data_IF_979566881320
#
_entry.id   IF_979566881320
#
_cell.length_a   1.000
_cell.length_b   1.000
_cell.length_c   1.000
_cell.angle_alpha   90.00
_cell.angle_beta   90.00
_cell.angle_gamma   90.00
#
_symmetry.space_group_name_H-M   'P 1'
#
loop_
_entity.id
_entity.type
_entity.pdbx_description
1 polymer ?
#
# COMPACT_ATOMS: atom_id res chain seq x y z
N UNK A 1 0.60 8.67 -19.77
CA UNK A 1 -0.37 7.70 -20.78
C UNK A 1 -1.55 7.84 -20.49
N UNK A 2 -3.20 8.24 -20.99
CA UNK A 2 -3.82 8.02 -20.17
C UNK A 2 -5.13 7.50 -20.04
N UNK A 3 -6.43 7.64 -19.46
CA UNK A 3 -7.13 6.37 -19.19
C UNK A 3 -7.56 5.37 -20.01
N UNK A 4 -7.69 6.33 -21.55
CA UNK A 4 -8.13 5.63 -22.75
C UNK A 4 -6.96 5.03 -23.28
N UNK A 5 -5.95 5.32 -23.40
CA UNK A 5 -4.81 4.29 -23.77
C UNK A 5 -4.65 2.81 -22.75
N UNK A 6 -5.51 2.70 -21.49
CA UNK A 6 -5.29 1.71 -20.85
C UNK A 6 -6.58 1.03 -20.67
N UNK A 7 -7.53 1.72 -20.74
CA UNK A 7 -8.78 0.69 -21.64
C UNK A 7 -8.66 0.10 -23.02
N UNK A 8 -8.45 0.47 -23.87
CA UNK A 8 -7.76 -0.17 -24.79
C UNK A 8 -6.47 -1.44 -25.03
N UNK A 9 -5.74 -1.12 -23.89
CA UNK A 9 -4.72 -2.34 -23.40
C UNK A 9 -5.53 -3.15 -22.60
N UNK A 10 -5.99 -3.27 -22.11
CA UNK A 10 -7.27 -4.14 -21.14
C UNK A 10 -8.03 -4.99 -22.17
N UNK A 11 -8.48 -4.43 -23.04
CA UNK A 11 -9.56 -4.77 -24.08
C UNK A 11 -8.58 -5.89 -25.17
N UNK A 12 -7.93 -5.06 -24.92
CA UNK A 12 -6.63 -5.84 -25.82
C UNK A 12 -6.20 -7.58 -25.14
N UNK A 13 -6.06 -7.15 -24.13
CA UNK A 13 -5.71 -8.54 -23.17
C UNK A 13 -6.65 -9.40 -22.96
N UNK A 14 -7.98 -8.94 -22.91
CA UNK A 14 -9.26 -9.95 -22.81
C UNK A 14 -9.55 -10.77 -24.46
N UNK A 15 -8.51 -10.11 -25.45
CA UNK A 15 -8.85 -11.20 -26.52
C UNK A 15 -7.66 -11.91 -26.56
N UNK A 16 -6.25 -11.35 -26.03
CA UNK A 16 -5.00 -11.88 -26.53
C UNK A 16 -3.98 -11.85 -25.31
N UNK A 17 -3.75 -13.42 -24.75
CA UNK A 17 -3.18 -12.86 -23.64
C UNK A 17 -2.14 -12.46 -23.81
N UNK A 18 -1.18 -12.55 -24.49
CA UNK A 18 0.47 -12.37 -25.27
C UNK A 18 -0.34 -10.25 -24.91
N UNK A 19 -0.68 -9.61 -25.07
CA UNK A 19 -1.09 -8.37 -24.81
C UNK A 19 -0.80 -8.31 -23.01
N UNK A 20 -1.75 -9.63 -22.37
CA UNK A 20 -1.18 -8.72 -20.74
C UNK A 20 0.36 -8.81 -20.40
N UNK A 21 0.90 -9.15 -20.93
CA UNK A 21 2.33 -8.98 -20.66
C UNK A 21 3.16 -7.37 -20.51
N UNK A 22 2.19 -6.29 -21.39
CA UNK A 22 2.25 -5.03 -21.43
C UNK A 22 1.77 -4.34 -20.13
N UNK A 23 0.31 -5.04 -19.91
CA UNK A 23 -0.24 -4.88 -18.29
C UNK A 23 0.92 -5.34 -16.75
N UNK A 24 1.49 -6.52 -17.28
CA UNK A 24 2.01 -6.84 -16.50
C UNK A 24 3.42 -6.09 -16.38
N UNK A 25 4.22 -5.58 -17.19
CA UNK A 25 5.16 -4.90 -16.97
C UNK A 25 5.21 -3.66 -16.45
N UNK A 26 3.68 -3.39 -16.33
CA UNK A 26 3.41 -1.62 -16.16
C UNK A 26 3.23 -1.72 -14.64
N UNK A 27 2.80 -3.20 -14.00
CA UNK A 27 2.35 -2.98 -12.67
C UNK A 27 3.03 -3.40 -11.78
N UNK A 28 4.09 -4.56 -12.39
CA UNK A 28 4.68 -5.48 -11.63
C UNK A 28 5.80 -4.84 -10.67
N UNK A 29 6.49 -3.88 -10.50
CA UNK A 29 7.26 -3.44 -9.66
C UNK A 29 6.29 -2.54 -8.60
N UNK A 30 5.01 -2.16 -9.13
CA UNK A 30 4.22 -1.57 -8.14
C UNK A 30 3.42 -2.31 -7.11
N UNK A 31 3.10 -3.56 -7.87
CA UNK A 31 2.38 -3.99 -6.90
C UNK A 31 3.19 -4.98 -5.59
N UNK A 32 4.67 -5.49 -6.32
CA UNK A 32 6.04 -6.08 -5.78
C UNK A 32 5.85 -4.65 -4.17
N UNK A 33 6.42 -3.50 -4.75
CA UNK A 33 6.90 -2.34 -3.87
C UNK A 33 5.39 -2.60 -2.54
N UNK A 34 4.06 -2.32 -3.14
CA UNK A 34 2.81 -2.50 -2.36
C UNK A 34 3.08 -3.90 -1.16
N UNK A 35 2.96 -4.89 -2.20
CA UNK A 35 3.16 -6.23 -1.32
C UNK A 35 4.43 -5.97 -0.22
N UNK A 36 5.30 -5.70 -0.60
CA UNK A 36 6.63 -5.56 0.43
C UNK A 36 6.41 -4.46 1.64
N UNK A 37 5.91 -3.28 1.33
CA UNK A 37 5.48 -2.37 2.30
C UNK A 37 4.83 -2.87 3.22
N UNK A 38 3.50 -3.80 3.00
CA UNK A 38 2.93 -4.80 4.09
C UNK A 38 3.06 -5.84 4.49
N UNK A 39 3.87 -6.61 4.05
CA UNK A 39 4.62 -7.69 4.21
C UNK A 39 5.82 -8.06 5.16
N UNK A 40 6.34 -6.72 4.72
CA UNK A 40 8.19 -6.84 5.08
C UNK A 40 8.74 -8.41 5.17
N UNK A 41 8.44 -8.76 4.40
CA UNK A 41 8.84 -10.02 3.97
C UNK A 41 8.79 -10.52 2.19
N UNK A 42 10.46 -10.17 2.06
CA UNK A 42 10.47 -10.34 0.27
C UNK A 42 9.91 -11.68 -0.45
N UNK A 43 10.18 -12.50 0.41
CA UNK A 43 9.33 -14.09 -0.24
C UNK A 43 7.75 -13.91 -0.35
N UNK A 44 7.40 -13.51 0.72
CA UNK A 44 5.90 -13.37 0.82
C UNK A 44 5.25 -11.92 -0.23
N UNK A 45 6.44 -11.04 -0.41
CA UNK A 45 5.78 -9.84 -1.55
C UNK A 45 6.37 -10.77 -2.78
N UNK A 46 6.73 -11.67 -3.17
CA UNK A 46 6.68 -12.42 -4.63
C UNK A 46 5.83 -13.04 -4.87
N UNK A 47 5.53 -13.74 -3.89
CA UNK A 47 3.98 -14.32 -3.38
C UNK A 47 2.86 -14.03 -3.91
N UNK A 48 2.86 -13.05 -3.20
CA UNK A 48 1.68 -11.54 -3.16
C UNK A 48 1.49 -11.44 -4.57
N UNK A 49 2.48 -11.13 -5.32
CA UNK A 49 2.46 -10.27 -6.47
C UNK A 49 2.39 -11.15 -7.50
N UNK A 50 3.00 -12.57 -7.58
CA UNK A 50 3.09 -13.92 -8.47
C UNK A 50 1.20 -13.99 -8.34
N UNK A 51 0.83 -14.42 -7.32
CA UNK A 51 -0.62 -14.84 -7.29
C UNK A 51 -1.62 -13.27 -7.92
N UNK A 52 -1.32 -12.29 -7.56
CA UNK A 52 -1.84 -11.28 -8.23
C UNK A 52 -2.08 -11.48 -9.33
N UNK A 53 -1.57 -11.67 -9.75
CA UNK A 53 -0.76 -11.48 -11.80
C UNK A 53 -2.02 -12.50 -12.40
N UNK A 54 -1.16 -13.44 -11.72
CA UNK A 54 -1.94 -15.05 -11.81
C UNK A 54 -3.81 -15.27 -11.47
N UNK A 55 -4.09 -14.53 -10.69
CA UNK A 55 -5.86 -14.48 -10.49
C UNK A 55 -6.16 -13.33 -11.49
N UNK A 56 -5.34 -11.92 -11.86
CA UNK A 56 -5.83 -11.23 -12.81
C UNK A 56 -5.55 -11.73 -14.50
N UNK A 57 -4.74 -12.00 -14.89
CA UNK A 57 -4.97 -13.44 -16.49
C UNK A 57 -5.56 -14.02 -16.40
N UNK A 58 -6.15 -14.78 -15.05
CA UNK A 58 -7.03 -15.79 -15.15
C UNK A 58 -8.64 -15.34 -15.48
N UNK A 59 -8.62 -14.28 -14.71
CA UNK A 59 -9.95 -13.00 -14.72
C UNK A 59 -10.14 -11.89 -15.41
N UNK A 60 -9.18 -12.05 -16.43
CA UNK A 60 -8.91 -10.62 -17.34
C UNK A 60 -10.44 -10.20 -18.54
N UNK A 61 -10.77 -11.64 -18.97
CA UNK A 61 -11.80 -11.79 -19.67
C UNK A 61 -13.06 -11.48 -18.82
N UNK A 62 -13.42 -11.47 -17.67
CA UNK A 62 -14.59 -11.38 -16.93
C UNK A 62 -14.14 -9.54 -16.72
N UNK A 63 -13.42 -9.45 -16.37
CA UNK A 63 -13.40 -7.65 -16.25
C UNK A 63 -14.03 -6.91 -16.86
N UNK A 64 -14.73 -6.23 -16.16
CA UNK A 64 -15.57 -4.48 -16.53
C UNK A 64 -14.86 -3.40 -16.34
N UNK A 65 -14.56 -2.47 -17.20
CA UNK A 65 -13.72 -1.64 -17.05
C UNK A 65 -15.11 -0.74 -15.85
N UNK A 66 -14.53 -0.03 -14.86
CA UNK A 66 -15.96 0.53 -14.25
C UNK A 66 -15.39 2.01 -13.89
N UNK A 67 -14.40 3.24 -15.13
CA UNK A 67 -14.39 4.19 -14.40
C UNK A 67 -13.17 4.27 -13.81
N UNK A 68 -12.42 3.70 -13.30
CA UNK A 68 -10.90 3.63 -12.22
C UNK A 68 -10.04 2.81 -13.34
N UNK A 69 -8.66 3.28 -13.11
CA UNK A 69 -7.46 2.37 -13.70
C UNK A 69 -7.86 0.89 -13.28
N UNK A 70 -6.71 0.18 -14.11
CA UNK A 70 -7.10 -1.28 -14.38
C UNK A 70 -5.75 -1.74 -12.87
N UNK A 71 -5.01 -0.96 -12.17
CA UNK A 71 -4.34 -0.73 -11.31
C UNK A 71 -4.83 -0.72 -9.81
N UNK A 72 -5.73 -0.14 -9.75
CA UNK A 72 -7.12 -0.12 -9.05
C UNK A 72 -7.65 -1.89 -8.56
N UNK A 73 -8.15 -2.14 -9.47
CA UNK A 73 -8.12 -3.90 -9.55
C UNK A 73 -7.31 -4.61 -8.93
N UNK A 74 -6.13 -4.15 -9.71
CA UNK A 74 -4.97 -5.57 -9.11
C UNK A 74 -4.63 -4.99 -7.30
N UNK A 75 -4.27 -3.52 -7.33
CA UNK A 75 -4.03 -3.33 -5.67
C UNK A 75 -5.60 -4.49 -4.46
N UNK A 76 -6.53 -4.38 -5.18
CA UNK A 76 -7.56 -5.22 -4.41
C UNK A 76 -6.90 -6.38 -4.38
N UNK A 77 -6.77 -7.35 -5.35
CA UNK A 77 -6.42 -8.23 -5.40
C UNK A 77 -5.21 -8.78 -4.58
N UNK A 78 -4.66 -7.32 -5.15
CA UNK A 78 -3.12 -7.98 -3.65
C UNK A 78 -3.22 -7.51 -2.24
N UNK A 79 -4.28 -6.52 -1.94
CA UNK A 79 -4.50 -6.64 -0.26
C UNK A 79 -5.59 -8.04 -0.23
N UNK A 80 -5.66 -8.00 -0.64
CA UNK A 80 -6.91 -9.70 0.02
C UNK A 80 -5.35 -10.88 -0.10
N UNK A 81 -5.02 -11.07 -1.12
CA UNK A 81 -3.36 -12.12 -0.80
C UNK A 81 -2.70 -11.76 0.60
N UNK A 82 -2.44 -10.33 0.89
CA UNK A 82 -1.74 -9.58 1.98
C UNK A 82 -2.94 -10.25 2.96
N UNK A 83 -4.05 -9.78 3.67
CA UNK A 83 -4.52 -10.19 4.30
C UNK A 83 -4.86 -12.02 4.41
N UNK A 84 -4.87 -12.68 3.21
CA UNK A 84 -4.52 -14.37 3.98
C UNK A 84 -3.49 -14.46 4.21
N UNK A 85 -2.89 -14.04 3.89
CA UNK A 85 -1.15 -14.23 4.29
C UNK A 85 -1.00 -13.86 5.72
N UNK A 86 -1.70 -12.79 6.32
CA UNK A 86 -1.67 -12.66 7.37
C UNK A 86 -2.32 -13.50 8.46
N UNK A 87 -3.62 -13.54 7.77
CA UNK A 87 -4.29 -14.64 8.67
C UNK A 87 -3.14 -16.07 8.71
N UNK A 88 -2.67 -16.44 7.53
CA UNK A 88 -1.95 -18.01 7.70
C UNK A 88 -0.88 -17.79 8.40
N UNK A 89 -0.11 -16.45 8.70
CA UNK A 89 0.89 -16.59 9.50
C UNK A 89 0.46 -16.25 11.10
N UNK A 90 -0.77 -15.55 11.29
CA UNK A 90 -1.02 -16.38 12.61
C UNK A 90 -1.65 -16.96 13.16
N UNK A 91 -1.71 -17.94 12.61
CA UNK A 91 -2.22 -19.23 12.73
C UNK A 91 -1.21 -20.52 13.09
N UNK A 92 -0.25 -19.70 12.56
CA UNK A 92 1.57 -20.94 12.18
C UNK A 92 2.32 -20.39 13.16
N UNK A 93 2.54 -19.37 13.80
CA UNK A 93 3.38 -19.12 15.18
C UNK A 93 2.57 -18.17 16.14
N UNK A 94 3.01 -18.90 17.55
CA UNK A 94 2.76 -18.09 19.03
C UNK A 94 3.54 -16.51 18.76
N UNK A 95 2.74 -15.69 19.17
CA UNK A 95 2.76 -14.44 19.32
C UNK A 95 5.20 -14.48 19.65
N UNK A 96 5.43 -13.75 18.08
CA UNK A 96 6.46 -13.42 17.96
C UNK A 96 6.52 -11.86 17.30
N UNK A 97 7.03 -11.08 18.36
CA UNK A 97 6.93 -9.39 18.04
C UNK A 97 7.37 -8.84 16.09
N UNK A 98 5.97 -8.07 15.80
CA UNK A 98 6.01 -7.10 14.93
C UNK A 98 7.23 -6.19 14.49
N UNK A 99 8.37 -6.67 13.94
CA UNK A 99 9.80 -5.76 13.79
C UNK A 99 9.30 -5.04 12.33
N UNK A 100 9.39 -3.52 12.94
CA UNK A 100 9.12 -2.75 11.74
C UNK A 100 10.28 -3.01 10.86
N UNK A 101 10.52 -3.41 9.82
CA UNK A 101 11.89 -3.17 8.70
C UNK A 101 11.38 -1.64 8.06
N UNK A 102 12.46 -1.24 8.07
CA UNK A 102 13.11 -0.28 7.67
C UNK A 102 12.17 0.09 6.04
N UNK A 103 11.25 1.36 5.96
CA UNK A 103 10.44 1.79 4.65
C UNK A 103 11.99 2.86 4.12
N UNK A 104 12.39 2.33 3.14
CA UNK A 104 12.99 2.96 2.42
C UNK A 104 12.34 4.30 1.25
N UNK A 105 12.38 5.22 2.15
CA UNK A 105 11.46 6.57 1.41
C UNK A 105 12.22 7.84 0.77
N UNK A 106 12.93 6.97 -0.40
CA UNK A 106 13.21 7.82 -1.57
C UNK A 106 12.68 8.93 -2.06
N UNK A 107 12.70 9.77 -1.52
CA UNK A 107 12.39 11.46 -1.55
C UNK A 107 13.10 12.66 -0.86
N UNK A 108 13.86 13.22 -1.40
CA UNK A 108 13.58 14.98 -1.03
C UNK A 108 14.65 15.17 0.11
N UNK A 109 15.59 15.76 0.60
CA UNK A 109 16.45 16.20 1.93
C UNK A 109 15.38 16.72 2.67
N UNK A 110 15.49 16.14 3.26
CA UNK A 110 14.97 15.91 4.85
C UNK A 110 15.56 15.74 5.83
N UNK A 111 16.09 16.29 7.02
CA UNK A 111 17.11 15.36 7.47
C UNK A 111 16.91 13.91 7.76
N UNK A 112 17.84 12.76 8.12
CA UNK A 112 17.27 11.77 8.70
C UNK A 112 16.71 11.44 9.28
N UNK A 113 16.87 12.29 10.68
CA UNK A 113 15.98 12.25 11.89
C UNK A 113 14.66 12.30 11.66
N UNK A 114 14.11 13.30 10.90
CA UNK A 114 12.87 13.53 10.35
C UNK A 114 12.19 12.71 9.82
N UNK A 115 12.96 11.93 8.83
CA UNK A 115 12.36 10.65 8.22
C UNK A 115 11.80 9.47 8.89
N UNK A 116 13.38 9.55 10.20
CA UNK A 116 12.61 8.31 10.87
C UNK A 116 11.81 8.47 12.17
N UNK A 117 11.76 9.60 12.36
CA UNK A 117 10.32 9.69 13.07
C UNK A 117 8.80 9.83 12.63
N UNK A 118 8.78 10.27 11.01
CA UNK A 118 7.77 9.92 10.57
C UNK A 118 7.64 8.22 10.27
N UNK A 119 8.53 7.69 9.99
CA UNK A 119 8.35 6.32 10.08
C UNK A 119 8.23 5.46 11.14
N UNK A 120 8.55 6.14 12.29
CA UNK A 120 8.23 5.52 13.56
C UNK A 120 7.06 5.78 13.93
N UNK A 121 6.23 6.95 13.69
CA UNK A 121 4.93 7.49 14.06
C UNK A 121 3.88 6.52 12.81
N UNK A 122 4.30 6.67 11.57
CA UNK A 122 3.52 6.09 10.59
C UNK A 122 3.67 4.28 11.25
N UNK A 123 4.50 3.51 11.52
CA UNK A 123 3.99 2.13 12.18
C UNK A 123 3.42 2.32 13.23
N UNK A 124 3.04 3.02 14.75
CA UNK A 124 2.28 2.92 15.56
C UNK A 124 0.60 3.09 14.40
N UNK A 125 0.77 3.43 13.73
CA UNK A 125 -0.44 3.57 13.25
C UNK A 125 -1.25 2.25 13.22
N UNK A 126 -2.64 2.09 13.23
CA UNK A 126 -3.77 0.93 12.71
C UNK A 126 -3.53 0.44 11.27
N UNK A 127 -3.60 -0.40 11.15
CA UNK A 127 -3.08 -1.68 9.83
C UNK A 127 -4.13 -1.02 8.88
N UNK A 128 -5.56 -0.32 9.20
CA UNK A 128 -6.36 0.08 8.45
C UNK A 128 -6.31 1.64 7.91
N UNK A 129 -5.35 2.46 9.18
CA UNK A 129 -4.94 4.17 8.95
C UNK A 129 -4.13 3.73 7.61
N UNK A 130 -2.72 2.91 8.10
CA UNK A 130 -1.39 2.60 7.51
C UNK A 130 -2.14 1.99 5.72
N UNK A 131 -2.83 1.31 5.48
CA UNK A 131 -3.50 1.30 4.41
C UNK A 131 -3.81 2.03 3.70
N UNK A 132 -5.04 3.14 4.06
CA UNK A 132 -5.49 4.19 3.19
C UNK A 132 -4.30 5.20 2.97
N UNK A 133 -3.51 5.22 4.08
CA UNK A 133 -2.31 6.23 3.62
C UNK A 133 -1.69 5.91 2.27
N UNK A 134 -1.15 4.54 2.40
CA UNK A 134 -0.32 3.80 1.64
C UNK A 134 -1.14 3.66 0.21
N UNK A 135 -2.17 3.57 -0.35
CA UNK A 135 -2.81 3.65 -1.15
C UNK A 135 -3.11 4.66 -1.29
N UNK A 136 -3.18 6.12 -0.89
CA UNK A 136 -3.46 7.47 -1.65
C UNK A 136 -2.35 7.98 -1.47
N UNK A 137 -0.79 7.85 -1.24
CA UNK A 137 0.02 8.92 -0.84
C UNK A 137 1.43 8.06 -1.56
N UNK A 138 1.71 6.55 -1.51
CA UNK A 138 2.29 5.69 -2.00
C UNK A 138 2.01 5.52 -3.16
N UNK A 139 1.26 5.05 -3.61
CA UNK A 139 0.30 4.21 -4.54
C UNK A 139 0.05 5.40 -5.29
N UNK A 140 -0.16 6.39 -4.67
CA UNK A 140 -0.97 7.57 -5.58
C UNK A 140 -2.14 7.61 -6.21
N UNK A 141 -2.94 6.93 -5.47
CA UNK A 141 -4.57 6.33 -5.89
C UNK A 141 -4.97 7.53 -5.94
N UNK A 142 -6.14 7.68 -6.79
CA UNK A 142 -7.34 8.70 -6.40
C UNK A 142 -7.84 7.92 -5.49
N UNK A 143 -8.94 8.99 -4.93
CA UNK A 143 -10.22 8.83 -3.84
C UNK A 143 -11.28 7.69 -4.23
N UNK A 144 -11.17 7.80 -5.58
CA UNK A 144 -12.40 6.23 -6.21
C UNK A 144 -11.62 5.50 -6.41
N UNK A 145 -10.33 5.28 -6.84
CA UNK A 145 -9.71 4.22 -7.21
C UNK A 145 -9.03 3.32 -5.31
N UNK A 146 -8.71 4.32 -4.41
CA UNK A 146 -9.09 4.00 -2.89
C UNK A 146 -10.26 3.42 -2.95
N UNK A 147 -11.55 4.13 -3.03
CA UNK A 147 -12.47 3.42 -2.36
C UNK A 147 -13.09 1.88 -3.04
N UNK A 148 -12.46 1.89 -4.59
CA UNK A 148 -12.69 0.99 -5.09
C UNK A 148 -11.84 -0.32 -4.96
N UNK A 149 -10.45 -0.09 -4.04
CA UNK A 149 -9.44 -1.16 -3.35
C UNK A 149 -10.04 -1.51 -2.19
N UNK A 150 -10.42 -0.45 -1.15
CA UNK A 150 -10.98 -0.81 0.02
C UNK A 150 -12.66 -1.23 -0.16
N UNK A 151 -13.27 -1.14 -1.41
CA UNK A 151 -14.84 -1.51 -1.03
C UNK A 151 -15.49 -0.96 -0.33
N UNK A 152 -15.57 0.63 -0.30
CA UNK A 152 -15.87 1.44 0.18
C UNK A 152 -16.43 2.65 -0.40
N UNK A 153 -17.42 4.12 -0.21
CA UNK A 153 -17.53 4.78 -0.35
C UNK A 153 -16.46 6.26 -0.49
N UNK A 154 -16.68 6.64 -1.75
CA UNK A 154 -15.55 7.59 -1.63
C UNK A 154 -15.50 8.61 -0.37
N UNK A 155 -16.87 8.98 -0.03
CA UNK A 155 -16.94 9.72 1.29
C UNK A 155 -16.34 9.03 2.61
N UNK A 156 -16.20 7.34 2.44
CA UNK A 156 -16.04 6.88 3.53
C UNK A 156 -14.33 6.90 3.87
N UNK A 157 -13.36 6.75 2.26
CA UNK A 157 -12.26 7.24 2.04
C UNK A 157 -11.75 8.56 2.84
N UNK A 158 -12.50 9.68 2.25
CA UNK A 158 -12.01 11.06 2.86
C UNK A 158 -12.16 11.17 4.49
N UNK A 159 -12.95 10.68 5.57
CA UNK A 159 -13.41 10.14 6.50
C UNK A 159 -12.07 9.43 6.87
N UNK A 160 -11.86 8.14 6.65
CA UNK A 160 -10.51 7.24 6.64
C UNK A 160 -9.11 8.36 6.72
N UNK A 161 -8.86 9.04 5.83
CA UNK A 161 -8.14 9.59 5.60
C UNK A 161 -7.78 10.72 6.35
N UNK A 162 -9.15 11.33 6.73
CA UNK A 162 -8.71 12.56 7.82
C UNK A 162 -8.37 12.30 8.88
N UNK A 163 -9.20 11.05 9.28
CA UNK A 163 -8.91 10.10 11.06
C UNK A 163 -7.53 9.65 10.67
N UNK A 164 -6.96 9.13 10.05
CA UNK A 164 -5.72 8.52 9.43
C UNK A 164 -4.57 9.71 10.03
N UNK A 165 -4.56 10.77 8.87
CA UNK A 165 -4.13 12.41 8.97
C UNK A 165 -3.85 12.60 10.46
N UNK A 166 -5.05 12.81 10.96
CA UNK A 166 -4.88 13.14 12.55
C UNK A 166 -4.29 12.45 13.95
N UNK A 167 -4.61 11.47 13.57
CA UNK A 167 -3.75 10.65 14.43
C UNK A 167 -2.00 10.12 13.81
N UNK A 168 -1.68 10.58 12.71
CA UNK A 168 -0.24 10.34 12.35
C UNK A 168 0.66 11.56 13.28
N UNK A 169 -0.44 12.83 12.80
CA UNK A 169 0.27 14.42 13.06
C UNK A 169 0.05 14.10 15.03
N UNK A 170 -0.65 13.43 15.86
CA UNK A 170 -0.51 13.37 16.90
C UNK A 170 0.47 12.18 17.63
N UNK A 171 1.23 11.20 16.59
CA UNK A 171 2.02 11.08 16.95
C UNK A 171 3.50 11.42 16.59
N UNK A 172 3.73 12.41 15.80
CA UNK A 172 4.52 12.79 14.89
C UNK A 172 5.01 14.06 16.30
N UNK A 173 3.66 14.63 16.97
CA UNK A 173 3.73 15.87 17.80
C UNK A 173 4.59 14.67 19.47
N UNK A 174 3.83 14.11 19.44
CA UNK A 174 4.22 13.03 20.84
C UNK A 174 6.14 12.66 21.06
N UNK A 175 6.29 12.18 19.21
CA UNK A 175 7.55 12.00 19.45
C UNK A 175 8.59 13.11 19.50
N UNK A 176 8.29 14.45 19.15
CA UNK A 176 8.88 15.27 18.88
C UNK A 176 8.76 15.70 20.51
N UNK A 177 7.53 15.93 21.04
CA UNK A 177 8.34 16.20 22.66
C UNK A 177 9.17 15.11 23.16
N UNK A 178 9.23 13.73 23.15
CA UNK A 178 9.88 13.33 23.61
C UNK A 178 11.28 13.40 23.63
N UNK A 179 11.52 14.23 22.34
CA UNK A 179 12.91 14.37 21.81
C UNK A 179 13.86 15.57 22.72
N UNK A 180 12.92 16.30 23.01
CA UNK A 180 12.72 17.69 23.34
C UNK A 180 12.93 17.42 25.14
N UNK A 181 12.36 16.20 25.59
CA UNK A 181 12.60 16.43 27.30
C UNK A 181 14.01 15.27 27.61
N UNK A 182 14.64 14.50 26.42
CA UNK A 182 15.71 13.52 26.17
C UNK A 182 17.28 14.80 26.64
N UNK A 183 16.71 15.70 25.76
CA UNK A 183 18.16 16.88 25.36
C UNK A 183 18.06 17.69 26.66
N UNK A 184 17.34 17.59 27.75
CA UNK A 184 17.26 18.29 28.96
C UNK A 184 17.89 18.28 30.33
N UNK A 185 17.87 16.53 29.80
CA UNK A 185 18.47 15.56 31.19
C UNK A 185 20.26 15.45 30.80
N UNK A 186 20.73 16.07 30.03
CA UNK A 186 22.09 15.47 29.30
C UNK A 186 22.95 16.85 29.59
N UNK A 187 22.28 17.74 30.33
CA UNK A 187 23.41 18.96 30.38
C UNK A 187 23.09 19.30 32.36
N UNK A 188 23.68 18.60 32.83
CA UNK A 188 23.74 18.50 34.45
C UNK A 188 24.96 17.84 34.61
#
# INVERSE_FOLDING_TARGET
MTDVDEKALVEQAQRDSQAFGALYDRYVERIYAFAYRRTQDEAAAEDVTSVTFEKALRHIRSYRWQGVSFGAWLYRIARNEIAQHHRRKRFTLPLLQWHVSEMNVEASVQTSEQRDAVQAAFARLSEGDQEVLTLRFFEELSSTEVAEVLGCSVQNVYLRLHRALGRLRKQLESAMENAKGDEVYVSE
#
